data_IF_645208786233
#
_entry.id   IF_645208786233
#
_cell.length_a   1.000
_cell.length_b   1.000
_cell.length_c   1.000
_cell.angle_alpha   90.00
_cell.angle_beta   90.00
_cell.angle_gamma   90.00
#
_symmetry.space_group_name_H-M   'P 1'
#
loop_
_entity.id
_entity.type
_entity.pdbx_description
1 polymer ?
#
# COMPACT_ATOMS: atom_id res chain seq x y z
N UNK A 1 -7.40 3.95 18.15
CA UNK A 1 -7.44 2.71 18.60
C UNK A 1 -8.43 1.97 19.43
N UNK A 2 -9.41 1.30 19.20
CA UNK A 2 -10.22 0.71 20.70
C UNK A 2 -9.26 0.22 21.53
N UNK A 3 -9.67 0.09 22.66
CA UNK A 3 -9.07 0.29 24.03
C UNK A 3 -8.64 -1.20 24.16
N UNK A 4 -9.33 -2.20 23.82
CA UNK A 4 -9.16 -3.23 24.00
C UNK A 4 -8.05 -3.97 23.69
N UNK A 5 -7.94 -3.40 22.06
CA UNK A 5 -6.54 -3.53 21.01
C UNK A 5 -5.36 -2.78 21.92
N UNK A 6 -5.82 -1.51 22.25
CA UNK A 6 -4.45 -0.90 22.68
C UNK A 6 -3.85 -1.21 23.47
N UNK A 7 -4.09 -2.41 24.94
CA UNK A 7 -3.47 -2.53 25.74
C UNK A 7 -2.67 -4.03 25.27
N UNK A 8 -3.02 -4.28 24.30
CA UNK A 8 -2.53 -5.81 23.44
C UNK A 8 -1.78 -5.52 22.67
N UNK A 9 -1.41 -4.72 21.80
CA UNK A 9 -1.19 -3.68 20.26
C UNK A 9 -0.09 -3.57 20.52
N UNK A 10 1.34 -3.98 20.08
CA UNK A 10 2.95 -3.28 20.25
C UNK A 10 2.95 -2.84 18.31
N UNK A 11 2.71 -1.14 18.64
CA UNK A 11 2.94 -0.42 17.33
C UNK A 11 4.13 -0.06 17.09
N UNK A 12 4.71 0.08 15.93
CA UNK A 12 5.93 0.08 15.06
C UNK A 12 6.06 1.28 14.14
N UNK A 13 6.41 2.52 14.32
CA UNK A 13 5.85 3.64 13.26
C UNK A 13 7.37 3.35 12.60
N UNK A 14 7.79 3.84 11.10
CA UNK A 14 9.10 3.96 10.54
C UNK A 14 8.88 6.01 9.92
N UNK A 15 9.50 6.56 10.22
CA UNK A 15 9.34 8.11 9.80
C UNK A 15 10.56 8.65 9.06
N UNK A 16 11.01 8.93 8.30
CA UNK A 16 11.98 9.56 7.71
C UNK A 16 12.41 10.95 7.89
N UNK A 17 11.46 12.01 8.45
CA UNK A 17 11.49 13.22 9.19
C UNK A 17 11.88 13.07 10.24
N UNK A 18 13.18 13.99 11.12
CA UNK A 18 12.86 13.66 12.20
C UNK A 18 12.03 14.57 13.27
N UNK A 19 11.91 15.47 12.30
CA UNK A 19 10.35 16.36 13.17
C UNK A 19 9.42 15.93 13.31
N UNK A 20 8.71 14.98 11.74
CA UNK A 20 7.66 14.79 12.57
C UNK A 20 7.63 13.17 13.25
N UNK A 21 8.77 12.77 13.27
CA UNK A 21 8.64 11.36 14.34
C UNK A 21 8.99 11.83 15.78
N UNK A 22 9.75 12.86 15.42
CA UNK A 22 9.80 13.60 17.45
C UNK A 22 7.60 14.14 17.67
N UNK A 23 6.91 14.70 16.91
CA UNK A 23 5.56 14.42 16.94
C UNK A 23 5.05 13.38 17.43
N UNK A 24 5.15 12.41 16.61
CA UNK A 24 4.29 11.31 16.45
C UNK A 24 5.29 10.28 17.95
N UNK A 25 6.50 10.54 18.79
CA UNK A 25 6.44 9.89 19.58
C UNK A 25 5.56 10.90 21.15
N UNK A 26 5.40 11.95 20.53
CA UNK A 26 4.49 12.88 21.59
C UNK A 26 3.21 12.10 21.67
N UNK A 27 3.12 11.91 20.11
CA UNK A 27 1.23 11.23 20.37
C UNK A 27 0.78 10.13 20.85
N UNK A 28 1.95 9.52 20.56
CA UNK A 28 2.61 7.70 20.67
C UNK A 28 2.99 7.45 21.62
N UNK A 29 3.09 7.55 22.53
CA UNK A 29 3.90 7.35 23.74
C UNK A 29 4.43 5.98 23.85
N UNK A 30 3.83 5.32 23.54
CA UNK A 30 3.84 3.70 23.71
C UNK A 30 4.03 2.90 22.33
N UNK A 31 4.16 3.79 21.34
CA UNK A 31 4.58 3.41 20.05
C UNK A 31 5.99 3.38 19.86
N UNK A 32 6.94 2.17 19.24
CA UNK A 32 8.14 2.22 18.72
C UNK A 32 8.12 3.15 17.55
N UNK A 33 9.03 4.68 17.57
CA UNK A 33 8.88 5.04 16.83
C UNK A 33 10.59 4.93 15.82
N UNK A 34 10.59 4.52 14.89
CA UNK A 34 11.87 4.48 13.91
C UNK A 34 12.49 5.99 12.99
N UNK A 35 13.22 6.36 13.31
CA UNK A 35 13.34 7.80 12.09
C UNK A 35 14.84 7.05 11.57
N UNK A 36 14.19 6.32 10.46
CA UNK A 36 14.57 6.25 9.05
C UNK A 36 14.31 6.10 8.11
N UNK A 37 14.95 6.10 6.72
CA UNK A 37 14.11 6.03 5.48
C UNK A 37 13.57 4.17 5.42
N UNK A 38 13.05 4.34 5.49
CA UNK A 38 12.12 2.68 5.36
C UNK A 38 12.93 1.89 4.34
N UNK A 39 13.45 2.55 3.21
CA UNK A 39 14.12 1.87 2.54
C UNK A 39 15.74 0.53 3.20
N UNK A 40 15.72 1.26 3.69
CA UNK A 40 17.24 0.83 4.96
C UNK A 40 16.77 0.44 6.21
N UNK A 41 15.72 0.58 6.81
CA UNK A 41 15.36 0.24 7.92
C UNK A 41 15.16 -1.18 8.34
N UNK A 42 16.03 -1.88 8.75
CA UNK A 42 15.82 -3.11 8.99
C UNK A 42 15.06 -3.54 10.17
N UNK A 43 13.88 -4.36 9.63
CA UNK A 43 12.90 -5.01 10.58
C UNK A 43 12.49 -5.93 10.30
N UNK A 44 12.27 -6.98 11.27
CA UNK A 44 12.18 -7.92 11.93
C UNK A 44 10.40 -8.83 11.09
N UNK A 45 10.41 -9.48 10.05
CA UNK A 45 9.30 -10.42 9.28
C UNK A 45 8.27 -10.76 10.70
N UNK A 46 7.77 -10.10 11.25
CA UNK A 46 6.42 -10.74 12.23
C UNK A 46 5.48 -9.36 12.87
N UNK A 47 5.16 -8.85 11.64
CA UNK A 47 3.63 -8.04 11.82
C UNK A 47 2.60 -8.75 11.31
N UNK A 48 1.70 -8.55 12.47
CA UNK A 48 0.21 -9.20 11.83
C UNK A 48 -0.40 -8.24 11.61
N UNK A 49 -0.58 -6.58 11.15
CA UNK A 49 -0.73 -6.30 10.82
C UNK A 49 0.42 -4.44 10.21
N UNK A 50 -0.18 -4.35 8.77
CA UNK A 50 0.41 -2.94 8.22
C UNK A 50 -0.42 -2.04 7.81
N UNK A 51 -0.17 -0.52 8.35
CA UNK A 51 -1.43 0.02 7.69
C UNK A 51 -0.36 1.10 7.43
N UNK A 52 -0.52 1.94 5.89
CA UNK A 52 0.24 3.58 5.24
C UNK A 52 -0.95 4.34 4.75
N UNK A 53 -0.42 4.77 4.71
CA UNK A 53 -0.47 6.31 3.73
C UNK A 53 0.83 6.10 2.95
N UNK A 54 1.55 5.40 1.98
CA UNK A 54 2.75 5.47 0.83
C UNK A 54 2.90 6.70 0.23
N UNK A 55 4.17 7.60 0.40
CA UNK A 55 4.24 8.74 -0.04
C UNK A 55 4.33 8.64 -2.02
N UNK A 56 3.50 8.98 -2.21
CA UNK A 56 3.12 9.34 -3.88
C UNK A 56 4.25 10.07 -4.66
N UNK A 57 5.29 9.32 -5.03
CA UNK A 57 6.59 9.87 -6.01
C UNK A 57 6.29 8.61 -7.18
N UNK A 58 7.05 9.18 -8.21
CA UNK A 58 7.16 8.07 -9.42
C UNK A 58 8.68 7.90 -9.60
N UNK A 59 9.51 8.35 -8.11
CA UNK A 59 11.20 7.86 -8.20
C UNK A 59 11.10 6.45 -8.15
N UNK A 60 11.93 5.74 -8.37
CA UNK A 60 11.72 4.26 -8.57
C UNK A 60 13.15 4.24 -7.18
N UNK A 61 12.83 3.29 -6.67
CA UNK A 61 13.63 2.60 -5.38
C UNK A 61 14.78 2.00 -5.77
N UNK A 62 15.97 2.39 -5.49
CA UNK A 62 17.06 1.77 -5.93
C UNK A 62 17.92 1.45 -4.52
N UNK A 63 17.56 1.77 -3.81
CA UNK A 63 18.42 1.65 -2.04
C UNK A 63 18.70 0.00 -1.37
N UNK A 64 17.72 -0.67 -2.07
CA UNK A 64 17.00 -1.55 -1.15
C UNK A 64 17.31 -2.80 -2.05
N UNK A 65 18.47 -3.89 -1.77
CA UNK A 65 18.79 -4.67 -3.01
C UNK A 65 17.97 -5.62 -2.95
N UNK A 66 16.73 -6.43 -2.00
CA UNK A 66 16.30 -6.96 -2.76
C UNK A 66 14.79 -6.68 -3.67
N UNK A 67 14.65 -5.29 -3.85
CA UNK A 67 13.70 -4.73 -4.75
C UNK A 67 14.26 -4.04 -6.10
N UNK A 68 15.45 -3.63 -5.84
CA UNK A 68 15.96 -2.78 -6.82
C UNK A 68 16.04 -3.25 -8.46
N UNK A 69 15.85 -4.39 -8.40
CA UNK A 69 15.46 -5.23 -9.66
C UNK A 69 14.20 -4.88 -10.56
N UNK A 70 13.65 -4.70 -9.32
CA UNK A 70 11.95 -4.55 -9.71
C UNK A 70 11.50 -3.33 -10.36
N UNK A 71 12.71 -2.31 -10.18
CA UNK A 71 12.56 -0.82 -10.63
C UNK A 71 10.85 -0.02 -9.88
N UNK A 72 10.80 -0.68 -8.91
CA UNK A 72 9.19 -0.32 -7.91
C UNK A 72 8.88 0.85 -7.72
N UNK A 73 8.26 1.78 -8.07
CA UNK A 73 7.79 3.12 -7.80
C UNK A 73 7.54 3.04 -6.37
N UNK A 74 8.51 4.67 -5.59
CA UNK A 74 7.99 3.99 -4.18
C UNK A 74 6.74 4.12 -3.23
N UNK A 75 5.78 4.60 -4.05
CA UNK A 75 4.21 4.02 -3.57
C UNK A 75 4.81 2.22 -3.35
N UNK A 76 4.80 1.57 -4.28
CA UNK A 76 4.31 0.69 -5.17
C UNK A 76 5.24 -0.54 -4.05
N UNK A 77 6.91 0.14 -4.06
CA UNK A 77 7.49 -0.11 -3.37
C UNK A 77 7.27 -0.58 -1.82
N UNK A 78 6.96 0.85 -0.73
CA UNK A 78 6.63 0.67 0.54
C UNK A 78 5.09 -0.43 0.52
N UNK A 79 4.36 -1.10 -0.69
CA UNK A 79 3.47 -1.95 -0.10
C UNK A 79 3.48 -3.01 -0.66
N UNK A 80 4.49 -3.28 -1.32
CA UNK A 80 5.76 -4.54 -1.41
C UNK A 80 6.17 -5.06 0.05
N UNK A 81 7.08 -4.14 0.14
CA UNK A 81 8.10 -4.04 0.75
C UNK A 81 7.31 -4.47 2.86
N UNK A 82 6.03 -3.50 3.02
CA UNK A 82 5.40 -3.86 3.98
C UNK A 82 4.77 -5.10 4.09
N UNK A 83 4.09 -5.30 2.86
CA UNK A 83 3.50 -7.04 2.71
C UNK A 83 4.47 -8.05 3.07
N UNK A 84 5.74 -7.83 2.80
CA UNK A 84 7.07 -9.02 3.50
C UNK A 84 7.59 -9.05 4.61
N UNK A 85 7.22 -8.11 5.24
CA UNK A 85 7.45 -7.82 6.55
C UNK A 85 6.02 -8.35 7.57
N UNK A 86 4.93 -8.96 6.62
CA UNK A 86 3.69 -9.59 7.52
C UNK A 86 4.39 -10.92 7.72
N UNK A 87 3.31 -11.63 8.83
CA UNK A 87 3.18 -12.49 8.78
C UNK A 87 2.27 -13.65 8.29
N UNK A 88 2.40 -14.60 7.73
CA UNK A 88 1.61 -15.73 7.22
C UNK A 88 0.34 -15.48 7.72
N UNK A 89 -0.66 -14.75 7.13
CA UNK A 89 -2.32 -15.10 7.33
C UNK A 89 -2.23 -13.63 7.77
N UNK A 90 -1.37 -12.09 7.97
CA UNK A 90 -1.46 -11.17 8.76
C UNK A 90 -2.23 -10.23 7.43
N UNK A 91 -2.47 -8.92 7.64
CA UNK A 91 -3.18 -8.01 7.36
C UNK A 91 -2.70 -6.70 6.84
N UNK A 92 -2.80 -6.63 5.88
CA UNK A 92 -2.08 -4.95 5.48
C UNK A 92 -3.28 -3.95 4.64
N UNK A 93 -3.49 -2.82 4.95
CA UNK A 93 -4.14 -1.70 4.83
C UNK A 93 -3.62 -0.23 4.25
N UNK A 94 -3.66 -0.06 2.55
CA UNK A 94 -2.99 1.09 2.43
C UNK A 94 -3.92 2.33 1.82
N UNK A 95 -3.52 3.50 2.14
CA UNK A 95 -4.56 4.26 1.06
C UNK A 95 -3.44 5.05 0.34
N UNK A 96 -3.41 4.49 -1.05
CA UNK A 96 -2.65 4.83 -2.35
C UNK A 96 -3.24 5.67 -3.35
N UNK A 97 -2.82 5.88 -4.34
CA UNK A 97 -3.43 6.86 -5.47
C UNK A 97 -3.74 5.82 -6.73
N UNK A 98 -4.90 5.71 -7.20
CA UNK A 98 -5.15 4.65 -8.80
C UNK A 98 -3.67 4.34 -9.21
N UNK A 99 -2.61 4.66 -9.28
CA UNK A 99 -1.72 4.49 -10.06
C UNK A 99 -1.19 3.29 -9.67
N UNK A 100 -1.53 2.68 -9.12
CA UNK A 100 -1.21 1.20 -7.84
C UNK A 100 -2.04 0.39 -8.94
N UNK A 101 -2.75 0.78 -8.73
CA UNK A 101 -3.94 -0.46 -9.70
C UNK A 101 -4.17 -0.36 -11.36
N UNK A 102 -4.07 1.05 -11.38
CA UNK A 102 -4.54 1.27 -13.32
C UNK A 102 -3.04 1.51 -13.74
N UNK A 103 -2.09 1.44 -13.69
CA UNK A 103 -0.87 1.75 -14.41
C UNK A 103 -0.75 -0.04 -15.44
N UNK A 104 -0.83 0.21 -16.12
CA UNK A 104 -0.15 -0.77 -17.20
C UNK A 104 0.76 -1.80 -16.95
N UNK A 105 1.72 -1.35 -15.90
CA UNK A 105 3.39 -2.27 -15.56
C UNK A 105 2.64 -3.01 -14.06
N UNK A 106 2.53 -4.31 -14.79
CA UNK A 106 1.81 -5.16 -13.88
C UNK A 106 2.75 -5.68 -12.56
N UNK A 107 4.05 -5.06 -12.84
CA UNK A 107 5.05 -5.97 -11.82
C UNK A 107 5.14 -5.44 -10.28
N UNK A 108 4.74 -4.34 -9.97
CA UNK A 108 4.19 -4.62 -8.24
C UNK A 108 3.11 -5.10 -7.99
N UNK A 109 1.92 -5.25 -8.88
CA UNK A 109 0.74 -6.27 -8.66
C UNK A 109 1.16 -8.02 -8.14
N UNK A 110 1.82 -8.29 -9.40
CA UNK A 110 2.75 -9.66 -9.74
C UNK A 110 3.17 -9.80 -8.46
N UNK A 111 4.37 -9.43 -8.14
CA UNK A 111 4.76 -9.18 -6.86
C UNK A 111 4.69 -9.24 -5.65
N UNK A 112 3.16 -8.25 -5.51
CA UNK A 112 2.85 -8.82 -4.37
C UNK A 112 1.40 -9.88 -4.29
N UNK A 113 1.11 -10.19 -5.49
CA UNK A 113 0.25 -11.43 -5.74
C UNK A 113 0.84 -12.99 -5.25
N UNK A 114 2.62 -12.77 -5.64
CA UNK A 114 3.20 -13.82 -5.27
C UNK A 114 2.95 -14.57 -3.84
N UNK A 115 2.53 -13.55 -2.89
CA UNK A 115 2.56 -14.09 -1.54
C UNK A 115 1.71 -13.82 -0.69
N UNK A 116 0.46 -12.92 -1.27
CA UNK A 116 -0.96 -12.12 -0.71
C UNK A 116 -1.90 -12.17 -1.52
N UNK A 117 -2.85 -12.06 -1.23
CA UNK A 117 -4.22 -12.24 -1.85
C UNK A 117 -5.17 -10.44 -1.77
N UNK A 118 -5.36 -9.78 -3.09
CA UNK A 118 -5.96 -8.92 -2.58
C UNK A 118 -7.31 -9.45 -1.97
N UNK A 119 -7.86 -8.60 -0.94
CA UNK A 119 -8.92 -9.24 -0.05
C UNK A 119 -10.18 -8.45 -0.52
N UNK A 120 -9.74 -6.62 -0.36
CA UNK A 120 -10.71 -5.61 -0.97
C UNK A 120 -9.79 -4.21 -1.39
N UNK A 121 -10.39 -3.99 -2.33
CA UNK A 121 -10.26 -2.41 -2.71
C UNK A 121 -11.19 -2.00 -2.80
N UNK A 122 -11.21 -0.92 -2.73
CA UNK A 122 -12.03 0.39 -2.60
C UNK A 122 -11.58 1.52 -3.18
N UNK A 123 -12.00 2.18 -4.43
CA UNK A 123 -12.19 3.53 -5.17
C UNK A 123 -12.87 4.43 -4.47
N UNK A 124 -11.93 5.65 -4.05
CA UNK A 124 -12.84 6.76 -3.42
C UNK A 124 -13.47 7.81 -4.53
N UNK A 125 -14.31 8.44 -4.85
CA UNK A 125 -14.92 9.74 -5.88
C UNK A 125 -13.86 10.22 -6.17
N UNK A 126 -13.68 10.72 -7.27
CA UNK A 126 -12.92 12.09 -7.91
C UNK A 126 -12.53 13.06 -6.83
N UNK A 127 -11.69 13.89 -6.39
CA UNK A 127 -11.98 14.92 -5.40
C UNK A 127 -12.34 15.38 -4.22
N UNK A 128 -12.00 13.61 -3.38
CA UNK A 128 -12.71 13.72 -2.31
C UNK A 128 -11.69 13.76 -1.41
N UNK A 129 -10.17 14.14 -1.52
CA UNK A 129 -9.44 14.86 -0.93
C UNK A 129 -9.36 16.65 -1.33
N UNK A 130 -9.98 16.92 -2.42
CA UNK A 130 -9.43 18.72 -2.97
C UNK A 130 -10.02 19.47 -2.07
N UNK A 131 -10.91 19.25 -1.10
CA UNK A 131 -11.30 20.18 0.18
C UNK A 131 -9.95 20.63 1.41
N UNK A 132 -9.74 18.94 1.37
CA UNK A 132 -8.53 19.09 2.44
C UNK A 132 -7.04 18.97 2.52
N UNK A 133 -6.86 18.76 0.99
CA UNK A 133 -5.70 18.24 0.98
C UNK A 133 -5.65 18.98 -0.54
N UNK A 134 -5.77 19.86 -1.57
CA UNK A 134 -5.72 20.17 -2.56
C UNK A 134 -5.31 19.78 -3.58
N UNK A 135 -5.58 18.71 -3.81
CA UNK A 135 -5.42 17.25 -4.81
C UNK A 135 -6.58 16.87 -5.39
N UNK A 136 -6.62 16.27 -6.46
CA UNK A 136 -7.49 15.66 -7.57
C UNK A 136 -7.06 14.15 -8.04
N UNK A 137 -5.99 13.94 -6.98
CA UNK A 137 -5.37 12.11 -7.22
C UNK A 137 -6.42 11.45 -6.48
N UNK A 138 -7.03 10.33 -7.48
CA UNK A 138 -7.97 9.49 -7.08
C UNK A 138 -7.20 8.30 -6.47
N UNK A 139 -7.95 8.12 -5.12
CA UNK A 139 -7.23 7.74 -3.76
C UNK A 139 -8.05 5.98 -4.02
N UNK A 140 -7.24 5.22 -3.94
CA UNK A 140 -7.55 3.76 -3.77
C UNK A 140 -7.45 3.53 -2.28
N UNK A 141 -8.36 2.62 -0.82
CA UNK A 141 -7.88 1.70 -0.41
C UNK A 141 -7.88 0.21 -0.81
N UNK A 142 -6.46 -0.11 -0.49
CA UNK A 142 -6.39 -1.55 -0.62
C UNK A 142 -6.30 -2.54 0.63
N UNK A 143 -6.74 -3.72 0.60
CA UNK A 143 -6.55 -4.20 1.46
C UNK A 143 -5.60 -5.98 1.29
N UNK A 144 -5.04 -6.19 1.71
CA UNK A 144 -3.78 -7.64 1.17
C UNK A 144 -4.37 -8.00 2.44
N UNK A 145 -3.80 -9.28 2.22
CA UNK A 145 -3.80 -10.85 3.47
C UNK A 145 -2.92 -11.65 2.96
N UNK A 146 -1.58 -11.51 3.84
CA UNK A 146 -0.47 -12.19 3.43
C UNK A 146 -1.20 -13.91 2.96
N UNK A 147 -0.89 -14.50 2.39
CA UNK A 147 -1.11 -16.30 2.84
C UNK A 147 -0.54 -17.12 3.50
N UNK A 148 -1.35 -17.72 4.16
CA UNK A 148 -0.65 -18.68 4.89
C UNK A 148 0.23 -20.12 3.97
N UNK A 149 1.18 -20.49 4.68
CA UNK A 149 1.91 -21.73 4.02
C UNK A 149 1.00 -22.66 3.82
N UNK A 150 0.85 -23.14 2.40
CA UNK A 150 0.39 -24.12 1.97
C UNK A 150 -1.28 -23.95 1.38
N UNK A 151 -1.38 -22.06 1.73
CA UNK A 151 -2.93 -22.15 1.19
C UNK A 151 -2.41 -22.38 -0.75
N UNK A 152 -4.09 -22.16 -1.32
CA UNK A 152 -3.51 -21.84 -2.93
C UNK A 152 -3.35 -20.65 -3.15
N UNK A 153 -3.50 -20.34 -4.37
CA UNK A 153 -3.54 -18.77 -4.83
C UNK A 153 -5.16 -18.46 -4.67
N UNK A 154 -4.99 -16.88 -4.80
CA UNK A 154 -6.37 -16.55 -4.31
C UNK A 154 -6.61 -15.97 -5.85
N UNK A 155 -7.73 -15.13 -5.85
CA UNK A 155 -7.60 -14.59 -7.24
C UNK A 155 -7.15 -13.57 -7.48
N UNK A 156 -6.69 -13.89 -8.96
CA UNK A 156 -5.41 -13.00 -9.73
C UNK A 156 -6.32 -11.97 -10.82
N UNK A 157 -7.45 -11.89 -10.68
CA UNK A 157 -7.63 -10.68 -11.81
C UNK A 157 -7.94 -9.85 -11.48
N UNK A 158 -7.56 -8.84 -10.46
CA UNK A 158 -6.84 -7.28 -10.13
C UNK A 158 -5.76 -7.42 -10.84
N UNK A 159 -4.99 -8.32 -11.76
CA UNK A 159 -3.59 -8.26 -12.00
C UNK A 159 -4.08 -7.62 -13.62
N UNK A 160 -4.86 -8.01 -13.68
CA UNK A 160 -5.23 -7.21 -15.52
C UNK A 160 -6.54 -5.56 -15.64
N UNK A 161 -6.14 -5.40 -16.42
CA UNK A 161 -6.92 -3.85 -16.90
C UNK A 161 -7.95 -3.95 -17.51
N UNK A 162 -9.40 -3.66 -17.30
CA UNK A 162 -10.21 -3.67 -18.40
C UNK A 162 -10.64 -2.21 -18.93
N UNK A 163 -11.32 -2.19 -20.28
CA UNK A 163 -11.57 -1.04 -20.74
C UNK A 163 -12.92 -0.84 -20.29
N UNK A 164 -12.87 0.27 -19.98
CA UNK A 164 -14.19 0.92 -19.19
C UNK A 164 -14.20 2.00 -20.33
N UNK A 165 -16.07 1.96 -20.55
CA UNK A 165 -16.64 3.38 -21.93
C UNK A 165 -16.76 4.41 -20.48
N UNK A 166 -16.24 5.55 -20.96
CA UNK A 166 -17.64 6.73 -20.12
C UNK A 166 -19.23 6.65 -20.63
N UNK A 167 -19.85 7.05 -19.72
CA UNK A 167 -21.43 7.16 -20.67
C UNK A 167 -21.70 8.40 -21.23
N UNK A 168 -20.56 8.94 -21.61
CA UNK A 168 -20.46 10.60 -22.73
C UNK A 168 -19.80 9.56 -23.64
N UNK A 169 -20.20 9.82 -24.95
CA UNK A 169 -19.48 9.45 -26.25
C UNK A 169 -18.37 10.39 -26.66
N UNK A 170 -18.14 11.25 -26.02
CA UNK A 170 -17.21 12.07 -26.41
C UNK A 170 -16.16 11.70 -25.52
N UNK A 171 -15.57 11.05 -24.76
CA UNK A 171 -14.46 10.42 -24.10
C UNK A 171 -14.11 9.19 -24.44
N UNK A 172 -12.62 9.11 -24.75
CA UNK A 172 -12.15 7.61 -24.90
C UNK A 172 -12.10 6.93 -23.79
N UNK A 173 -11.95 5.20 -24.33
CA UNK A 173 -12.03 4.35 -23.39
C UNK A 173 -11.11 4.68 -22.24
N UNK A 174 -10.97 4.47 -20.88
CA UNK A 174 -9.67 4.57 -19.87
C UNK A 174 -9.87 2.95 -19.52
N UNK A 175 -8.25 2.63 -18.84
CA UNK A 175 -8.01 1.37 -18.37
C UNK A 175 -8.39 1.63 -17.18
N UNK A 176 -9.00 0.68 -16.91
CA UNK A 176 -9.47 0.46 -14.78
C UNK A 176 -8.81 -1.11 -14.48
N UNK A 177 -8.65 -0.72 -13.00
CA UNK A 177 -7.90 -2.10 -12.84
C UNK A 177 -9.21 -2.87 -13.09
N UNK A 178 -9.34 -4.50 -13.37
CA UNK A 178 -10.51 -5.19 -13.29
C UNK A 178 -11.10 -5.64 -12.05
N UNK A 179 -10.37 -5.28 -11.09
CA UNK A 179 -11.18 -5.60 -9.70
C UNK A 179 -12.32 -3.97 -9.91
N UNK A 180 -11.97 -3.29 -10.28
CA UNK A 180 -12.87 -2.14 -9.96
C UNK A 180 -14.23 -1.79 -11.30
N UNK A 181 -13.90 -2.39 -12.67
CA UNK A 181 -14.27 -2.73 -13.80
C UNK A 181 -16.14 -3.35 -13.61
#
# INVERSE_FOLDING_TARGET
MPEGLHEASHVTGIELDPVTARIVRLLQPRARIIVADFARAELPANFDLAIGNPPFSDRTVRSDRAYRSMGLRLHDYFIARAIDLLKPGALAAFVTSSGTMDKADTAAREHIARSADLVAAIRLPEGSFRASAGTDVVVDILFFRKRKIGDAEGDLSWLDLDEVRPATADEGAIRVNRWFA
#
